data_IF_571354787808
#
_entry.id   IF_571354787808
#
_cell.length_a   1.000
_cell.length_b   1.000
_cell.length_c   1.000
_cell.angle_alpha   90.00
_cell.angle_beta   90.00
_cell.angle_gamma   90.00
#
_symmetry.space_group_name_H-M   'P 1'
#
loop_
_entity.id
_entity.type
_entity.pdbx_description
1 polymer ?
#
# COMPACT_ATOMS: atom_id res chain seq x y z
N UNK A 1 5.40 1.10 -35.58
CA UNK A 1 6.02 2.39 -34.48
C UNK A 1 6.32 1.35 -33.29
N UNK A 2 7.36 1.57 -32.91
CA UNK A 2 7.59 0.80 -31.74
C UNK A 2 8.13 2.00 -30.42
N UNK A 3 6.72 2.11 -29.66
CA UNK A 3 6.45 2.82 -28.62
C UNK A 3 8.09 2.53 -27.38
N UNK A 4 9.17 3.46 -27.60
CA UNK A 4 9.88 3.22 -26.58
C UNK A 4 9.21 3.58 -25.53
N UNK A 5 8.84 2.95 -24.58
CA UNK A 5 8.80 3.57 -23.07
C UNK A 5 10.20 4.25 -22.40
N UNK A 6 10.37 5.47 -22.00
CA UNK A 6 10.94 6.29 -21.62
C UNK A 6 11.14 5.62 -20.36
N UNK A 7 12.61 6.07 -19.52
CA UNK A 7 12.78 5.25 -18.18
C UNK A 7 11.99 6.06 -17.21
N UNK A 8 11.52 7.30 -17.44
CA UNK A 8 10.31 7.42 -16.82
C UNK A 8 9.29 7.54 -16.55
N UNK A 9 8.53 6.61 -17.75
CA UNK A 9 7.60 5.76 -17.76
C UNK A 9 7.46 4.54 -16.55
N UNK A 10 8.79 4.03 -16.68
CA UNK A 10 8.63 2.77 -15.95
C UNK A 10 9.27 2.95 -14.89
N UNK A 11 9.85 4.39 -14.25
CA UNK A 11 9.80 4.55 -12.90
C UNK A 11 8.19 5.22 -12.71
N UNK A 12 7.79 5.72 -12.99
CA UNK A 12 6.37 6.37 -12.54
C UNK A 12 4.96 4.99 -12.35
N UNK A 13 5.72 4.05 -13.19
CA UNK A 13 4.97 2.61 -13.08
C UNK A 13 5.03 1.83 -11.76
N UNK A 14 6.52 2.13 -11.69
CA UNK A 14 7.03 1.24 -10.06
C UNK A 14 6.88 2.08 -8.93
N UNK A 15 6.78 3.22 -9.02
CA UNK A 15 6.40 3.97 -7.96
C UNK A 15 5.70 3.79 -6.65
N UNK A 16 4.92 3.30 -7.10
CA UNK A 16 3.74 2.62 -5.97
C UNK A 16 4.58 1.21 -5.47
N UNK A 17 5.05 0.63 -6.20
CA UNK A 17 6.22 -0.49 -5.74
C UNK A 17 6.69 -0.36 -4.77
N UNK A 18 7.99 1.00 -4.88
CA UNK A 18 8.90 1.88 -4.42
C UNK A 18 8.06 2.39 -3.15
N UNK A 19 7.38 2.99 -3.02
CA UNK A 19 6.40 3.20 -1.65
C UNK A 19 5.99 2.36 -0.82
N UNK A 20 5.93 1.22 -1.07
CA UNK A 20 5.41 -0.13 -0.35
C UNK A 20 6.46 -0.76 0.06
N UNK A 21 8.09 -0.65 -0.35
CA UNK A 21 9.05 -1.24 0.03
C UNK A 21 9.38 -0.30 1.18
N UNK A 22 9.21 1.15 0.89
CA UNK A 22 9.54 2.39 1.64
C UNK A 22 8.92 2.19 3.07
N UNK A 23 7.63 2.00 3.10
CA UNK A 23 6.62 1.96 3.89
C UNK A 23 7.26 0.55 5.18
N UNK A 24 7.33 -0.22 4.49
CA UNK A 24 7.69 -1.78 4.98
C UNK A 24 9.57 -1.42 6.12
N UNK A 25 10.40 -0.69 5.30
CA UNK A 25 11.65 -0.13 5.40
C UNK A 25 11.61 0.84 6.90
N UNK A 26 10.45 1.25 6.54
CA UNK A 26 10.25 2.10 8.20
C UNK A 26 9.75 1.93 9.05
N UNK A 27 8.50 0.79 8.64
CA UNK A 27 8.19 -0.10 9.79
C UNK A 27 9.49 -1.25 10.73
N UNK A 28 10.27 -1.50 9.64
CA UNK A 28 11.25 -2.38 10.21
C UNK A 28 12.35 -1.54 11.17
N UNK A 29 12.61 -0.29 10.97
CA UNK A 29 13.02 0.63 11.95
C UNK A 29 12.43 0.77 13.43
N UNK A 30 11.20 1.35 12.72
CA UNK A 30 10.81 1.25 14.15
C UNK A 30 10.18 0.26 15.03
N UNK A 31 9.76 -0.84 14.45
CA UNK A 31 10.06 -2.57 14.89
C UNK A 31 11.50 -2.29 16.01
N UNK A 32 12.51 -2.04 15.18
CA UNK A 32 14.07 -2.26 15.99
C UNK A 32 13.94 -1.68 17.02
N UNK A 33 13.36 0.00 17.50
CA UNK A 33 13.56 0.92 18.22
C UNK A 33 12.78 0.75 19.16
N UNK A 34 11.51 -0.79 19.11
CA UNK A 34 10.95 -1.13 19.87
C UNK A 34 11.54 -2.63 20.78
N UNK A 35 12.58 -2.63 19.92
CA UNK A 35 13.22 -3.91 20.82
C UNK A 35 12.64 -5.31 20.08
N UNK A 36 11.65 -4.94 18.93
CA UNK A 36 10.72 -5.88 18.40
C UNK A 36 11.88 -7.04 16.96
N UNK A 37 11.74 -8.12 16.97
CA UNK A 37 12.42 -8.52 15.22
C UNK A 37 11.31 -8.31 14.12
N UNK A 38 11.99 -7.50 12.92
CA UNK A 38 10.96 -7.26 12.37
C UNK A 38 10.57 -8.38 11.27
N UNK A 39 11.63 -8.96 10.83
CA UNK A 39 10.87 -9.91 9.85
C UNK A 39 10.37 -11.34 10.59
N UNK A 40 9.88 -11.26 11.74
CA UNK A 40 9.17 -12.51 12.43
C UNK A 40 7.47 -11.61 12.45
N UNK A 41 7.62 -10.56 12.72
CA UNK A 41 6.56 -9.79 12.39
C UNK A 41 5.99 -9.76 11.12
N UNK A 42 6.87 -9.24 10.28
CA UNK A 42 6.22 -9.42 8.79
C UNK A 42 5.87 -10.97 8.32
N UNK A 43 6.91 -12.09 9.23
CA UNK A 43 6.04 -13.32 8.21
C UNK A 43 5.18 -13.76 9.48
N UNK A 44 4.69 -13.07 10.50
CA UNK A 44 3.51 -13.50 11.15
C UNK A 44 2.29 -12.47 10.20
N UNK A 45 2.29 -11.20 9.89
CA UNK A 45 1.75 -10.49 9.02
C UNK A 45 1.15 -10.93 8.01
N UNK A 46 2.00 -11.57 7.21
CA UNK A 46 1.95 -12.04 5.57
C UNK A 46 1.26 -13.82 6.12
N UNK A 47 1.47 -14.31 6.91
CA UNK A 47 0.98 -16.16 7.14
C UNK A 47 -0.48 -15.17 7.67
N UNK A 48 -0.97 -14.70 8.38
CA UNK A 48 -2.07 -14.14 9.29
C UNK A 48 -2.72 -13.27 8.05
N UNK A 49 -2.21 -12.63 6.55
CA UNK A 49 -3.26 -12.30 5.77
C UNK A 49 -3.61 -13.40 4.77
N UNK A 50 -2.78 -13.90 4.38
CA UNK A 50 -2.57 -14.94 3.17
C UNK A 50 -2.72 -16.30 3.69
N UNK A 51 -2.71 -17.26 4.81
CA UNK A 51 -2.48 -18.47 4.46
C UNK A 51 -3.58 -19.45 4.85
N UNK A 52 -4.81 -18.25 5.51
CA UNK A 52 -5.94 -18.82 5.94
C UNK A 52 -7.49 -18.13 4.87
N UNK A 53 -8.16 -18.52 4.97
CA UNK A 53 -9.50 -18.52 4.12
C UNK A 53 -10.01 -16.92 4.87
N UNK A 54 -10.37 -17.05 6.20
CA UNK A 54 -10.74 -15.99 7.53
C UNK A 54 -9.71 -14.78 6.81
N UNK A 55 -8.08 -14.57 7.36
CA UNK A 55 -7.48 -13.98 6.83
C UNK A 55 -7.15 -13.40 5.60
N UNK A 56 -7.39 -14.04 4.43
CA UNK A 56 -7.90 -13.51 3.17
C UNK A 56 -8.75 -12.65 2.95
N UNK A 57 -9.87 -13.18 3.52
CA UNK A 57 -11.38 -12.84 3.55
C UNK A 57 -10.79 -11.31 4.31
N UNK A 58 -10.60 -11.10 5.61
CA UNK A 58 -10.47 -9.84 6.24
C UNK A 58 -9.37 -8.89 5.38
N UNK A 59 -8.54 -9.20 5.06
CA UNK A 59 -7.56 -8.77 3.97
C UNK A 59 -8.15 -8.38 2.78
N UNK A 60 -9.10 -8.97 2.36
CA UNK A 60 -10.11 -8.56 0.94
C UNK A 60 -11.11 -7.36 1.14
N UNK A 61 -11.73 -7.62 2.47
CA UNK A 61 -13.10 -6.54 3.35
C UNK A 61 -12.33 -5.31 3.87
N UNK A 62 -10.94 -5.15 4.10
CA UNK A 62 -10.33 -4.11 4.47
C UNK A 62 -9.91 -3.49 3.03
N UNK A 63 -9.23 -3.97 2.26
CA UNK A 63 -8.78 -3.74 0.72
C UNK A 63 -9.38 -3.10 0.18
N UNK A 64 -10.75 -3.82 -0.42
CA UNK A 64 -11.79 -3.00 -1.12
C UNK A 64 -11.77 -1.83 -1.08
N UNK A 65 -12.22 -1.49 0.39
CA UNK A 65 -12.76 0.20 0.40
C UNK A 65 -11.66 0.95 0.09
N UNK A 66 -10.51 0.59 0.71
CA UNK A 66 -9.44 1.87 0.48
C UNK A 66 -9.07 1.71 -0.97
N UNK A 67 -9.33 0.90 -1.76
CA UNK A 67 -8.99 0.95 -3.49
C UNK A 67 -10.02 1.66 -3.79
N UNK A 68 -11.34 1.96 -3.57
CA UNK A 68 -12.39 3.00 -4.23
C UNK A 68 -11.96 4.17 -3.42
N UNK A 69 -11.79 4.05 -2.49
CA UNK A 69 -11.12 5.39 -1.67
C UNK A 69 -10.08 6.04 -2.53
N UNK A 70 -9.02 5.06 -3.07
CA UNK A 70 -7.79 5.49 -3.76
C UNK A 70 -8.76 5.48 -5.55
N UNK A 71 -9.47 5.35 -5.61
CA UNK A 71 -9.79 5.15 -6.91
C UNK A 71 -10.87 6.76 -7.07
N UNK A 72 -11.82 6.99 -6.10
CA UNK A 72 -12.34 7.98 -5.97
C UNK A 72 -11.54 9.59 -5.80
N UNK A 73 -10.00 9.47 -4.62
CA UNK A 73 -9.33 10.26 -4.57
C UNK A 73 -8.47 11.06 -6.30
N UNK A 74 -8.04 9.87 -7.33
CA UNK A 74 -7.76 10.29 -8.48
C UNK A 74 -8.86 11.29 -9.04
N UNK A 75 -9.33 11.16 -8.86
CA UNK A 75 -10.56 12.20 -9.33
C UNK A 75 -10.90 13.26 -9.20
N UNK A 76 -10.64 13.36 -7.60
CA UNK A 76 -10.49 14.62 -7.09
C UNK A 76 -9.13 15.51 -7.44
N UNK A 77 -8.00 14.70 -8.03
CA UNK A 77 -6.54 15.55 -8.00
C UNK A 77 -6.94 15.89 -9.47
N UNK A 78 -7.80 15.16 -10.41
CA UNK A 78 -7.68 15.92 -11.34
C UNK A 78 -8.61 17.07 -11.74
N UNK A 79 -8.90 17.41 -10.42
CA UNK A 79 -10.22 18.60 -10.02
C UNK A 79 -9.02 19.66 -9.27
N UNK A 80 -7.49 19.05 -9.29
CA UNK A 80 -6.62 19.61 -8.67
C UNK A 80 -7.21 19.92 -7.13
N UNK A 81 -8.31 19.50 -6.54
CA UNK A 81 -8.69 19.29 -5.22
C UNK A 81 -7.79 18.08 -4.55
N UNK A 82 -6.78 18.50 -3.04
CA UNK A 82 -6.33 17.28 -2.32
C UNK A 82 -6.79 17.17 -0.93
N UNK A 83 -7.32 15.89 -0.98
CA UNK A 83 -7.78 15.57 -0.02
C UNK A 83 -6.98 14.97 1.02
N UNK A 84 -6.67 15.07 2.38
CA UNK A 84 -6.04 14.34 3.44
C UNK A 84 -6.88 13.85 4.34
N UNK A 85 -6.75 12.03 4.48
CA UNK A 85 -7.74 11.28 5.44
C UNK A 85 -8.95 10.61 5.08
N UNK A 86 -9.01 10.84 3.79
CA UNK A 86 -9.96 10.11 3.16
C UNK A 86 -10.30 8.89 3.57
N UNK A 87 -8.99 7.67 3.80
CA UNK A 87 -9.21 6.58 3.98
C UNK A 87 -9.02 6.54 5.66
N UNK A 88 -9.19 7.83 6.17
CA UNK A 88 -9.97 7.35 7.93
C UNK A 88 -10.91 7.73 8.38
N UNK A 89 -11.70 8.38 6.87
CA UNK A 89 -13.27 8.39 7.38
C UNK A 89 -14.22 7.23 7.12
N UNK A 90 -13.83 5.88 6.78
CA UNK A 90 -13.93 4.88 6.25
C UNK A 90 -15.11 4.07 7.73
N UNK A 91 -15.59 3.97 8.01
CA UNK A 91 -16.47 3.87 8.75
C UNK A 91 -16.77 1.72 8.85
#
# INVERSE_FOLDING_TARGET
MRKRFSAAQILDALLPLIAVIGALVIGAIILVLLEANPLEAYRVMIAGAFTNKNGLADTLVKATPLLLVGLGIVIAYRAKVVNIGAEGQLI
#
